data_IF_102117400537
#
_entry.id   IF_102117400537
#
_cell.length_a   1.000
_cell.length_b   1.000
_cell.length_c   1.000
_cell.angle_alpha   90.00
_cell.angle_beta   90.00
_cell.angle_gamma   90.00
#
_symmetry.space_group_name_H-M   'P 1'
#
loop_
_entity.id
_entity.type
_entity.pdbx_description
1 polymer ?
#
# COMPACT_ATOMS: atom_id res chain seq x y z
N UNK A 1 -19.70 -16.92 21.75
CA UNK A 1 -18.26 -17.76 21.29
C UNK A 1 -17.63 -17.12 20.76
N UNK A 2 -16.98 -16.37 21.47
CA UNK A 2 -15.71 -15.31 20.91
C UNK A 2 -14.76 -15.73 19.94
N UNK A 3 -15.30 -15.38 18.76
CA UNK A 3 -13.96 -14.70 17.89
C UNK A 3 -12.67 -15.39 18.36
N UNK A 4 -11.95 -16.12 17.83
CA UNK A 4 -10.07 -15.99 18.14
C UNK A 4 -9.71 -15.24 17.26
N UNK A 5 -9.97 -14.03 17.98
CA UNK A 5 -9.31 -12.47 17.58
C UNK A 5 -7.73 -13.51 17.60
N UNK A 6 -6.85 -13.80 16.79
CA UNK A 6 -5.85 -13.40 16.16
C UNK A 6 -4.77 -13.09 17.16
N UNK A 7 -4.01 -13.60 18.19
CA UNK A 7 -3.48 -13.25 19.14
C UNK A 7 -1.98 -12.81 18.47
N UNK A 8 -2.12 -11.42 19.27
CA UNK A 8 -0.41 -10.51 18.76
C UNK A 8 0.75 -11.07 18.34
N UNK A 9 0.92 -12.64 19.42
CA UNK A 9 2.03 -13.46 18.60
C UNK A 9 1.82 -14.15 17.58
N UNK A 10 0.74 -14.39 17.34
CA UNK A 10 0.60 -15.30 16.14
C UNK A 10 0.45 -14.60 14.93
N UNK A 11 0.20 -13.07 14.80
CA UNK A 11 0.57 -11.99 14.30
C UNK A 11 1.63 -11.65 13.79
N UNK A 12 2.61 -11.65 15.18
CA UNK A 12 3.81 -10.91 14.73
C UNK A 12 4.78 -12.29 14.20
N UNK A 13 4.01 -14.10 14.23
CA UNK A 13 4.97 -15.02 14.01
C UNK A 13 4.44 -15.08 12.08
N UNK A 14 3.46 -14.87 11.99
CA UNK A 14 3.04 -14.53 10.60
C UNK A 14 3.99 -13.57 9.77
N UNK A 15 3.82 -12.47 10.75
CA UNK A 15 4.45 -11.34 9.95
C UNK A 15 5.46 -11.75 9.91
N UNK A 16 6.63 -11.99 10.32
CA UNK A 16 8.07 -12.14 10.67
C UNK A 16 8.36 -13.34 9.27
N UNK A 17 7.26 -14.65 9.56
CA UNK A 17 7.69 -15.49 8.01
C UNK A 17 7.26 -14.76 6.86
N UNK A 18 6.35 -13.54 6.21
CA UNK A 18 5.90 -13.09 5.43
C UNK A 18 7.22 -12.17 4.82
N UNK A 19 7.83 -11.42 5.95
CA UNK A 19 9.47 -10.76 5.80
C UNK A 19 9.93 -11.78 5.23
N UNK A 20 10.32 -12.87 5.66
CA UNK A 20 11.61 -13.96 5.04
C UNK A 20 11.16 -14.25 3.98
N UNK A 21 9.71 -14.41 3.56
CA UNK A 21 9.48 -15.01 2.33
C UNK A 21 9.79 -14.21 1.13
N UNK A 22 9.55 -12.39 1.80
CA UNK A 22 9.61 -11.64 1.07
C UNK A 22 11.26 -11.69 0.69
N UNK A 23 11.73 -11.54 1.45
CA UNK A 23 13.10 -11.43 1.62
C UNK A 23 14.28 -12.74 0.84
N UNK A 24 13.50 -13.71 0.75
CA UNK A 24 14.10 -14.85 -0.23
C UNK A 24 13.87 -14.95 -1.42
N UNK A 25 12.30 -14.02 -1.55
CA UNK A 25 12.24 -13.36 -3.26
C UNK A 25 13.05 -13.05 -3.87
N UNK A 26 13.44 -11.79 -2.95
CA UNK A 26 14.41 -10.63 -3.53
C UNK A 26 15.49 -10.90 -3.95
N UNK A 27 16.17 -12.00 -2.93
CA UNK A 27 17.28 -12.63 -3.25
C UNK A 27 17.20 -13.15 -4.53
N UNK A 28 16.37 -14.11 -4.49
CA UNK A 28 16.29 -15.60 -5.86
C UNK A 28 16.06 -14.24 -7.00
N UNK A 29 15.42 -13.15 -7.19
CA UNK A 29 15.64 -12.25 -8.10
C UNK A 29 16.64 -11.42 -8.22
N UNK A 30 17.86 -11.58 -7.85
CA UNK A 30 18.86 -10.66 -7.52
C UNK A 30 18.77 -9.18 -6.86
N UNK A 31 17.63 -9.24 -5.65
CA UNK A 31 17.83 -8.10 -5.66
C UNK A 31 17.79 -8.15 -4.14
N UNK A 32 17.70 -6.58 -3.49
CA UNK A 32 17.98 -6.58 -2.24
C UNK A 32 16.73 -6.74 -1.05
N UNK A 33 16.22 -7.38 -0.24
CA UNK A 33 14.98 -7.00 0.52
C UNK A 33 14.79 -6.15 1.23
N UNK A 34 15.28 -4.90 0.85
CA UNK A 34 15.04 -3.32 0.76
C UNK A 34 14.54 -2.92 -0.26
N UNK A 35 14.45 -3.98 -1.40
CA UNK A 35 14.06 -3.18 -2.63
C UNK A 35 12.79 -3.46 -2.75
N UNK A 36 11.65 -4.30 -1.87
CA UNK A 36 10.64 -4.57 -1.54
C UNK A 36 9.89 -3.97 -0.53
N UNK A 37 9.07 -2.81 -1.09
CA UNK A 37 8.12 -2.52 0.01
C UNK A 37 6.90 -3.63 0.20
N UNK A 38 6.68 -3.98 1.48
CA UNK A 38 5.71 -5.15 2.14
C UNK A 38 4.61 -3.77 2.58
N UNK A 39 2.94 -3.96 1.92
CA UNK A 39 1.97 -3.35 2.44
C UNK A 39 1.08 -4.25 3.37
N UNK A 40 1.32 -4.55 4.76
CA UNK A 40 0.49 -5.05 4.98
C UNK A 40 -1.23 -4.39 4.75
N UNK A 41 -1.94 -5.39 3.90
CA UNK A 41 -3.36 -5.06 4.14
C UNK A 41 -4.34 -5.50 4.63
N UNK A 42 -4.96 -4.21 5.42
CA UNK A 42 -5.50 -4.17 6.89
C UNK A 42 -7.25 -4.24 6.54
N UNK A 43 -7.65 -4.80 5.75
CA UNK A 43 -9.29 -4.77 5.18
C UNK A 43 -10.39 -5.66 6.05
N UNK A 44 -9.52 -6.38 6.67
CA UNK A 44 -9.85 -7.00 7.75
C UNK A 44 -9.71 -7.22 8.98
N UNK A 45 -8.77 -6.44 9.24
CA UNK A 45 -7.43 -6.30 10.77
C UNK A 45 -8.32 -5.51 11.91
N UNK A 46 -8.38 -5.81 12.92
CA UNK A 46 -8.43 -5.42 13.88
C UNK A 46 -7.62 -4.55 14.44
N UNK A 47 -7.83 -2.91 15.28
CA UNK A 47 -7.31 -2.32 15.76
C UNK A 47 -5.95 -2.67 16.40
N UNK A 48 -5.98 -3.96 17.30
CA UNK A 48 -5.23 -4.41 17.73
C UNK A 48 -4.01 -5.23 16.81
N UNK A 49 -4.55 -5.74 16.06
CA UNK A 49 -3.48 -6.36 14.99
C UNK A 49 -2.63 -5.24 14.27
N UNK A 50 -3.58 -4.38 14.08
CA UNK A 50 -2.21 -3.09 13.45
C UNK A 50 -1.59 -2.38 14.33
N UNK A 51 -1.70 -2.48 15.16
CA UNK A 51 -1.03 -1.92 16.41
C UNK A 51 0.13 -2.81 16.60
N UNK A 52 -0.15 -4.43 16.58
CA UNK A 52 0.78 -5.11 16.96
C UNK A 52 2.03 -4.69 15.61
N UNK A 53 0.96 -4.94 14.25
CA UNK A 53 2.20 -4.33 13.48
C UNK A 53 2.89 -2.92 13.81
N UNK A 54 3.22 -2.31 13.95
CA UNK A 54 3.29 -0.63 14.54
C UNK A 54 4.42 -0.84 15.40
N UNK A 55 4.14 -2.01 16.32
CA UNK A 55 5.22 -2.06 17.48
C UNK A 55 6.33 -3.00 16.93
N UNK A 56 5.80 -3.79 15.52
CA UNK A 56 7.49 -4.45 15.42
C UNK A 56 8.06 -3.54 14.51
N UNK A 57 7.78 -1.73 14.28
CA UNK A 57 8.10 -1.45 13.20
C UNK A 57 7.53 -1.11 11.90
N UNK A 58 6.53 -1.85 11.90
CA UNK A 58 5.55 -1.75 10.23
C UNK A 58 5.31 -0.36 10.14
N UNK A 59 5.51 -0.13 9.08
CA UNK A 59 5.06 0.86 8.54
C UNK A 59 3.85 1.83 7.25
N UNK A 60 3.82 0.25 6.51
CA UNK A 60 3.07 0.65 5.26
C UNK A 60 1.84 0.01 5.47
N UNK A 61 0.82 0.00 5.16
CA UNK A 61 -0.53 -0.05 5.34
C UNK A 61 -1.46 -0.17 4.10
N UNK A 62 -2.37 -0.63 3.72
CA UNK A 62 -3.18 -0.71 2.38
C UNK A 62 -4.26 -0.82 3.08
N UNK A 63 -5.39 -0.43 2.55
CA UNK A 63 -7.41 -0.17 2.64
C UNK A 63 -7.51 -0.23 0.99
N UNK A 64 -8.76 -1.04 0.91
CA UNK A 64 -9.58 -1.42 -0.29
C UNK A 64 -10.74 -0.66 -0.55
N UNK A 65 -11.38 0.56 0.91
CA UNK A 65 -12.07 1.18 1.32
C UNK A 65 -11.63 2.45 1.77
N UNK A 66 -11.88 3.80 1.46
CA UNK A 66 -12.07 4.67 1.80
C UNK A 66 -11.93 5.01 3.06
N UNK A 67 -13.89 5.01 3.37
CA UNK A 67 -14.05 4.64 5.03
C UNK A 67 -13.31 4.32 6.09
N UNK A 68 -12.97 2.74 5.88
CA UNK A 68 -11.66 1.78 6.44
C UNK A 68 -10.66 2.20 6.77
N UNK A 69 -9.89 3.23 5.97
CA UNK A 69 -8.37 3.96 5.58
C UNK A 69 -9.05 5.02 6.58
N UNK A 70 -9.85 6.13 6.68
CA UNK A 70 -10.07 6.89 7.55
C UNK A 70 -10.03 6.43 8.97
N UNK A 71 -10.66 5.30 9.00
CA UNK A 71 -10.81 5.42 10.52
C UNK A 71 -9.58 4.12 11.02
N UNK A 72 -9.01 3.37 10.37
CA UNK A 72 -7.28 2.52 10.50
C UNK A 72 -6.87 4.07 10.85
N UNK A 73 -6.47 4.83 9.83
CA UNK A 73 -5.94 6.08 10.22
C UNK A 73 -6.46 7.01 11.44
N UNK A 74 -7.26 6.94 11.59
CA UNK A 74 -7.39 7.80 13.11
C UNK A 74 -7.18 7.00 14.40
N UNK A 75 -7.46 5.37 14.46
CA UNK A 75 -6.86 5.15 15.45
C UNK A 75 -5.53 5.04 15.58
N UNK A 76 -4.69 4.79 14.54
CA UNK A 76 -3.52 4.99 14.50
C UNK A 76 -3.00 6.19 15.22
N UNK A 77 -3.62 7.42 14.57
CA UNK A 77 -2.86 8.75 14.79
C UNK A 77 -3.28 8.61 16.90
N UNK A 78 -4.44 8.08 17.18
CA UNK A 78 -4.85 8.26 18.75
C UNK A 78 -3.91 7.83 19.38
N UNK A 79 -3.34 6.38 18.47
CA UNK A 79 -2.36 5.40 19.75
C UNK A 79 -1.27 6.28 19.76
N UNK A 80 -0.81 6.79 18.88
CA UNK A 80 0.57 7.60 18.97
C UNK A 80 0.53 8.67 19.96
N UNK A 81 -0.98 9.28 19.50
CA UNK A 81 -0.66 10.81 20.37
C UNK A 81 -1.15 10.07 21.87
N UNK A 82 -1.58 9.43 22.18
CA UNK A 82 -1.54 8.30 23.76
C UNK A 82 0.18 8.29 23.95
N UNK A 83 0.94 7.36 23.31
CA UNK A 83 2.12 6.81 23.83
C UNK A 83 3.49 8.45 23.76
N UNK A 84 2.57 9.24 23.09
CA UNK A 84 4.00 10.93 23.25
C UNK A 84 3.18 10.92 24.12
N UNK A 85 2.07 11.18 24.77
CA UNK A 85 1.85 12.26 26.33
C UNK A 85 1.89 11.23 26.84
N UNK A 86 2.09 10.10 27.01
CA UNK A 86 3.16 8.89 28.46
C UNK A 86 4.08 9.06 28.71
N UNK A 87 4.83 9.14 27.10
CA UNK A 87 6.32 9.58 26.91
C UNK A 87 6.62 10.88 27.20
N UNK A 88 5.62 11.86 27.19
CA UNK A 88 5.94 13.20 27.97
C UNK A 88 5.87 12.77 29.39
N UNK A 89 4.87 12.23 29.57
CA UNK A 89 4.48 12.83 31.16
C UNK A 89 5.58 11.71 32.19
N UNK A 90 6.42 10.78 31.15
CA UNK A 90 7.48 9.96 31.89
C UNK A 90 8.87 10.72 32.40
N UNK A 91 9.30 11.59 31.29
CA UNK A 91 10.19 12.23 30.67
C UNK A 91 10.22 13.18 32.33
N UNK A 92 9.27 14.11 32.38
CA UNK A 92 8.74 14.49 33.75
C UNK A 92 8.87 14.33 34.96
N UNK A 93 8.47 12.90 35.04
CA UNK A 93 8.41 12.22 36.04
C UNK A 93 9.98 11.54 36.61
N UNK A 94 10.60 11.38 35.60
CA UNK A 94 12.68 10.87 35.73
C UNK A 94 13.00 12.07 35.61
N UNK A 95 13.19 13.40 35.55
CA UNK A 95 14.11 14.26 35.57
C UNK A 95 14.35 14.85 37.25
N UNK A 96 13.19 13.73 38.25
CA UNK A 96 13.91 13.69 39.38
C UNK A 96 15.28 12.94 39.61
N UNK A 97 15.31 12.09 39.23
CA UNK A 97 15.72 11.24 39.24
C UNK A 97 16.91 10.87 38.27
N UNK A 98 18.43 11.28 38.80
CA UNK A 98 19.92 10.59 38.15
C UNK A 98 19.86 9.76 37.12
N UNK A 99 20.71 10.10 35.90
CA UNK A 99 22.22 9.45 35.71
C UNK A 99 21.73 8.29 35.76
N UNK A 100 21.77 6.94 34.40
CA UNK A 100 22.71 6.16 33.95
C UNK A 100 22.16 5.74 32.91
N UNK A 101 23.13 5.39 31.80
CA UNK A 101 23.63 4.15 30.84
C UNK A 101 23.18 4.13 29.50
N UNK A 102 23.66 4.06 28.70
CA UNK A 102 24.11 3.40 27.30
C UNK A 102 23.01 2.09 27.56
N UNK A 103 21.95 1.90 26.50
CA UNK A 103 21.44 0.79 25.92
C UNK A 103 21.31 0.55 24.79
N UNK A 104 22.62 -0.06 24.05
CA UNK A 104 22.80 -0.39 22.72
C UNK A 104 21.46 -1.03 22.68
N UNK A 105 20.30 -0.73 21.83
CA UNK A 105 19.44 -1.05 20.57
C UNK A 105 20.16 -2.08 19.68
N UNK A 106 20.74 -3.00 20.00
CA UNK A 106 20.97 -3.96 18.58
C UNK A 106 20.07 -3.98 17.95
N UNK A 107 19.19 -3.58 17.20
CA UNK A 107 17.84 -3.67 16.50
C UNK A 107 18.26 -3.61 15.35
N UNK A 108 17.48 -4.57 14.54
CA UNK A 108 17.81 -5.21 12.88
C UNK A 108 17.19 -3.74 12.16
N UNK A 109 17.68 -2.21 11.62
CA UNK A 109 17.71 -1.40 10.80
C UNK A 109 17.38 -1.78 9.83
N UNK A 110 16.20 -2.30 9.62
CA UNK A 110 16.32 -2.33 7.94
C UNK A 110 15.37 -0.89 7.81
N UNK A 111 16.29 -0.73 7.13
CA UNK A 111 16.24 0.61 6.49
C UNK A 111 15.46 0.81 5.51
N UNK A 112 14.32 1.77 5.65
CA UNK A 112 13.54 1.68 5.12
C UNK A 112 13.58 2.29 3.32
N UNK A 113 13.17 1.38 2.64
CA UNK A 113 13.48 2.04 1.17
C UNK A 113 12.85 3.31 1.16
N UNK A 114 13.36 4.58 0.96
CA UNK A 114 13.60 5.58 0.58
C UNK A 114 12.27 6.49 0.19
N UNK A 115 12.01 7.48 0.57
CA UNK A 115 11.26 8.79 0.70
C UNK A 115 9.61 9.41 0.20
N UNK A 116 9.21 8.35 0.54
CA UNK A 116 7.68 9.13 0.87
C UNK A 116 7.63 9.75 2.01
N UNK A 117 7.35 10.99 2.32
CA UNK A 117 7.37 11.50 3.55
C UNK A 117 6.49 10.66 4.13
N UNK A 118 6.19 10.09 5.71
CA UNK A 118 5.84 9.47 6.09
C UNK A 118 4.52 10.65 6.83
N UNK A 119 3.25 10.34 7.21
CA UNK A 119 2.52 11.28 8.25
C UNK A 119 2.73 11.17 9.73
N UNK A 120 2.64 11.77 10.36
CA UNK A 120 2.44 12.20 11.93
C UNK A 120 3.22 10.33 11.72
N UNK A 121 4.65 10.63 12.65
CA UNK A 121 4.90 9.24 13.09
C UNK A 121 5.78 8.10 11.99
N UNK A 122 5.68 9.04 10.67
CA UNK A 122 6.27 7.78 9.61
C UNK A 122 5.80 6.68 9.20
N UNK A 123 4.08 6.32 9.78
CA UNK A 123 2.78 5.68 9.43
C UNK A 123 2.76 6.00 8.14
N UNK A 124 2.46 5.22 6.34
CA UNK A 124 2.16 5.38 5.17
C UNK A 124 0.64 4.82 5.12
N UNK A 125 -0.31 5.77 4.43
CA UNK A 125 -1.38 4.71 4.45
C UNK A 125 -1.40 4.92 2.90
N UNK A 126 -1.86 4.23 1.89
CA UNK A 126 -2.31 3.38 0.79
C UNK A 126 -3.32 2.64 0.36
N UNK A 127 -4.25 3.82 -0.53
CA UNK A 127 -5.19 2.94 -1.22
C UNK A 127 -4.99 2.22 -2.49
N UNK A 128 -5.53 1.11 -1.80
CA UNK A 128 -5.29 0.31 -2.82
C UNK A 128 -6.77 -0.79 -3.51
N UNK A 129 -7.63 0.15 -2.94
CA UNK A 129 -8.98 -0.33 -3.55
C UNK A 129 -9.52 0.61 -4.81
N UNK A 130 -10.38 0.46 -5.18
CA UNK A 130 -11.06 1.53 -6.38
C UNK A 130 -11.41 2.51 -5.04
N UNK A 131 -11.13 3.73 -6.21
CA UNK A 131 -11.03 5.41 -5.78
C UNK A 131 -12.54 6.37 -6.00
N UNK A 132 -13.29 5.83 -5.11
CA UNK A 132 -14.88 7.09 -5.43
C UNK A 132 -14.23 8.36 -5.50
N UNK A 133 -14.74 9.27 -6.47
CA UNK A 133 -14.36 10.80 -6.65
C UNK A 133 -14.78 11.46 -5.48
N UNK A 134 -15.61 11.07 -5.12
CA UNK A 134 -16.49 11.88 -4.21
C UNK A 134 -16.36 11.55 -2.35
N UNK A 135 -15.49 10.52 -2.51
CA UNK A 135 -14.00 10.06 -1.58
C UNK A 135 -12.77 10.64 -1.75
N UNK A 136 -12.38 11.29 -2.94
CA UNK A 136 -11.28 11.39 -2.81
C UNK A 136 -10.67 12.67 -2.25
N UNK A 137 -11.31 13.49 -2.03
CA UNK A 137 -10.92 14.41 -0.70
C UNK A 137 -10.14 14.03 0.15
N UNK A 138 -11.10 13.24 1.00
CA UNK A 138 -10.84 12.76 2.62
C UNK A 138 -9.64 11.64 2.38
N UNK A 139 -9.43 11.06 1.35
CA UNK A 139 -8.38 9.99 1.35
C UNK A 139 -7.13 10.56 0.96
N UNK A 140 -7.26 11.56 0.03
CA UNK A 140 -5.84 12.22 -0.41
C UNK A 140 -5.14 12.85 1.11
N UNK A 141 -6.08 13.27 2.10
CA UNK A 141 -5.95 13.49 3.31
C UNK A 141 -4.73 12.78 4.17
N UNK A 142 -5.14 11.27 3.68
CA UNK A 142 -4.82 10.65 4.63
C UNK A 142 -3.23 9.76 4.05
N UNK A 143 -3.94 9.18 2.47
CA UNK A 143 -3.47 8.04 1.93
C UNK A 143 -1.90 8.95 1.15
N UNK A 144 -1.09 7.94 1.55
CA UNK A 144 0.46 8.75 0.81
C UNK A 144 0.47 8.36 -0.85
N UNK A 145 -0.41 7.12 -1.40
CA UNK A 145 -0.30 6.63 -2.56
C UNK A 145 -1.39 6.27 -2.60
N UNK A 146 -2.35 7.04 -4.09
CA UNK A 146 -3.15 6.03 -4.39
C UNK A 146 -2.63 4.91 -5.59
N UNK A 147 -2.88 3.81 -5.30
CA UNK A 147 -2.88 3.18 -6.18
C UNK A 147 -3.67 2.54 -7.67
N UNK A 148 -4.77 2.92 -7.76
CA UNK A 148 -6.12 2.86 -8.43
C UNK A 148 -6.21 3.01 -9.18
N UNK A 149 -5.70 4.49 -9.99
CA UNK A 149 -6.15 5.46 -10.50
C UNK A 149 -6.40 4.79 -12.24
N UNK A 150 -7.51 4.71 -12.64
CA UNK A 150 -7.92 4.23 -14.13
C UNK A 150 -8.71 4.55 -14.83
N UNK A 151 -9.03 6.15 -15.07
CA UNK A 151 -9.34 7.18 -15.63
C UNK A 151 -9.13 8.56 -15.62
N UNK A 152 -9.22 8.93 -16.74
CA UNK A 152 -8.66 10.64 -16.58
C UNK A 152 -9.75 11.51 -15.93
N UNK A 153 -11.30 11.05 -15.41
CA UNK A 153 -12.18 11.28 -14.56
C UNK A 153 -11.73 12.09 -12.81
N UNK A 154 -10.81 10.64 -12.77
CA UNK A 154 -10.80 10.06 -11.66
C UNK A 154 -9.37 11.30 -11.06
N UNK A 155 -8.36 11.19 -12.02
CA UNK A 155 -6.84 11.94 -12.31
C UNK A 155 -7.45 13.70 -12.29
N UNK A 156 -8.12 13.38 -13.03
CA UNK A 156 -9.16 15.61 -12.65
C UNK A 156 -9.55 16.36 -11.79
N UNK A 157 -10.42 15.03 -10.86
CA UNK A 157 -10.70 15.24 -9.90
C UNK A 157 -9.39 15.18 -8.55
N UNK A 158 -8.58 14.26 -8.42
CA UNK A 158 -7.45 14.55 -7.47
C UNK A 158 -6.46 15.89 -8.05
N UNK A 159 -6.34 16.29 -9.34
CA UNK A 159 -5.94 17.50 -9.63
C UNK A 159 -6.32 18.85 -8.71
N UNK A 160 -7.80 18.80 -8.69
CA UNK A 160 -8.47 20.42 -8.27
C UNK A 160 -8.54 19.30 -6.85
N UNK A 161 -8.11 18.23 -6.24
CA UNK A 161 -7.63 18.74 -4.98
C UNK A 161 -6.83 18.80 -4.51
N UNK A 162 -5.41 18.45 -5.10
CA UNK A 162 -4.13 18.77 -4.91
C UNK A 162 -3.37 20.10 -5.05
N UNK A 163 -4.21 21.07 -6.35
CA UNK A 163 -4.13 21.83 -6.35
C UNK A 163 -4.79 23.26 -5.30
N UNK A 164 -5.71 22.67 -4.75
CA UNK A 164 -6.75 23.44 -3.64
C UNK A 164 -5.72 23.40 -2.03
N UNK A 165 -5.00 21.97 -2.03
CA UNK A 165 -3.66 21.88 -1.16
C UNK A 165 -2.39 22.28 -0.96
N UNK A 166 -2.06 22.99 -2.15
CA UNK A 166 -0.41 22.97 -2.48
C UNK A 166 0.18 21.92 -2.92
N UNK A 167 -0.35 20.79 -2.75
CA UNK A 167 0.88 19.48 -2.28
C UNK A 167 0.48 18.62 -3.65
N UNK A 168 1.37 18.17 -3.99
CA UNK A 168 1.31 17.00 -5.17
C UNK A 168 0.80 15.81 -4.44
N UNK A 169 0.28 15.07 -5.45
CA UNK A 169 -0.87 13.50 -4.86
C UNK A 169 0.00 12.44 -5.71
N UNK A 170 0.89 12.18 -5.32
CA UNK A 170 1.32 10.35 -5.86
C UNK A 170 0.60 8.98 -6.14
N UNK A 171 0.46 8.75 -7.81
CA UNK A 171 -0.48 8.28 -7.73
C UNK A 171 0.14 6.44 -8.89
N UNK A 172 -0.41 5.70 -8.83
CA UNK A 172 0.11 4.35 -9.73
C UNK A 172 -1.40 4.25 -10.63
N UNK A 173 -1.48 4.27 -12.05
CA UNK A 173 -2.35 3.88 -12.54
C UNK A 173 -2.91 2.19 -12.89
N UNK A 174 -3.63 2.07 -12.47
CA UNK A 174 -3.94 0.72 -12.27
C UNK A 174 -4.62 -0.07 -13.73
N UNK A 175 -3.76 -1.22 -14.04
CA UNK A 175 -3.76 -2.44 -15.44
C UNK A 175 -4.74 -3.36 -15.02
N UNK A 176 -5.49 -3.46 -15.95
CA UNK A 176 -5.93 -4.88 -16.41
C UNK A 176 -4.97 -5.82 -16.96
N UNK A 177 -4.12 -6.38 -16.82
CA UNK A 177 -3.24 -7.10 -16.84
C UNK A 177 -3.91 -8.30 -17.02
N UNK A 178 -4.65 -8.95 -16.18
CA UNK A 178 -5.30 -10.12 -16.38
C UNK A 178 -6.32 -10.61 -17.69
N UNK A 179 -7.07 -9.48 -18.12
CA UNK A 179 -7.74 -9.86 -19.09
C UNK A 179 -9.08 -10.18 -18.40
N UNK A 180 -9.07 -10.54 -17.74
CA UNK A 180 -10.97 -10.32 -16.73
C UNK A 180 -11.52 -8.93 -16.73
N UNK A 181 -12.61 -9.23 -17.51
CA UNK A 181 -13.44 -7.89 -17.30
C UNK A 181 -14.22 -7.65 -15.80
N UNK A 182 -14.20 -8.35 -14.33
CA UNK A 182 -14.36 -8.43 -13.52
C UNK A 182 -13.39 -7.67 -12.92
N UNK A 183 -12.45 -7.56 -13.65
CA UNK A 183 -11.45 -6.15 -12.65
C UNK A 183 -11.30 -5.31 -12.95
N UNK A 184 -10.82 -4.59 -12.38
CA UNK A 184 -10.70 -2.69 -12.42
C UNK A 184 -9.50 -2.51 -12.67
N UNK A 185 -9.36 -1.65 -13.52
CA UNK A 185 -8.32 -0.94 -13.80
C UNK A 185 -8.27 -0.62 -15.78
N UNK A 186 -7.75 0.24 -15.86
CA UNK A 186 -7.55 0.40 -17.49
C UNK A 186 -7.38 -0.13 -18.62
N UNK A 187 -7.56 -0.58 -19.82
CA UNK A 187 -6.89 -1.45 -20.33
C UNK A 187 -5.70 -1.64 -21.15
N UNK A 188 -4.76 -2.47 -21.04
CA UNK A 188 -3.18 -2.06 -21.70
C UNK A 188 -2.73 -0.95 -22.80
N UNK A 189 -3.77 -1.21 -23.43
CA UNK A 189 -3.39 0.36 -24.65
C UNK A 189 -3.68 1.41 -24.62
N UNK A 190 -4.69 1.16 -23.15
CA UNK A 190 -5.02 2.88 -22.46
C UNK A 190 -4.44 3.15 -21.62
N UNK A 191 -3.54 2.66 -21.40
CA UNK A 191 -2.30 2.81 -19.96
C UNK A 191 -1.27 3.98 -20.54
N UNK A 192 -0.65 4.46 -21.43
CA UNK A 192 0.06 5.16 -22.08
C UNK A 192 -0.62 6.10 -22.51
N UNK A 193 -1.96 6.64 -23.34
CA UNK A 193 -2.64 7.55 -23.01
C UNK A 193 -3.04 8.45 -22.13
N UNK A 194 -3.10 7.12 -21.20
CA UNK A 194 -3.64 8.05 -19.94
C UNK A 194 -2.66 8.82 -19.08
N UNK A 195 -1.81 7.70 -18.89
CA UNK A 195 -0.36 8.39 -18.50
C UNK A 195 -0.10 9.84 -18.59
N UNK A 196 -0.17 9.95 -20.65
CA UNK A 196 0.56 11.30 -21.13
C UNK A 196 -0.31 12.25 -20.26
N UNK A 197 -1.71 11.80 -20.86
CA UNK A 197 -2.72 13.46 -20.17
C UNK A 197 -2.53 13.22 -18.58
N UNK A 198 -2.27 12.30 -18.07
CA UNK A 198 -2.20 12.91 -16.67
C UNK A 198 -0.84 13.41 -16.03
N UNK A 199 0.18 13.24 -17.15
CA UNK A 199 1.95 14.42 -17.12
C UNK A 199 1.89 15.50 -17.45
N UNK A 200 0.52 15.93 -18.24
CA UNK A 200 0.19 17.58 -18.04
C UNK A 200 -0.46 18.27 -16.93
N UNK A 201 -0.70 17.68 -15.92
CA UNK A 201 -1.12 17.91 -14.78
C UNK A 201 -0.52 18.50 -13.50
N UNK A 202 0.06 19.69 -13.16
CA UNK A 202 0.91 19.91 -12.26
C UNK A 202 1.65 18.92 -10.98
N UNK A 203 -0.07 19.04 -10.70
CA UNK A 203 -0.29 18.11 -9.44
C UNK A 203 -0.34 16.99 -8.80
N UNK A 204 -0.52 16.17 -10.12
CA UNK A 204 -0.54 14.71 -10.00
C UNK A 204 0.50 13.92 -10.46
N UNK A 205 1.05 12.96 -10.00
CA UNK A 205 2.29 12.28 -10.44
C UNK A 205 2.55 10.91 -10.27
N UNK A 206 2.50 10.77 -11.60
CA UNK A 206 2.15 9.31 -12.14
C UNK A 206 3.96 8.51 -11.87
N UNK A 207 3.58 7.43 -10.57
CA UNK A 207 4.71 7.13 -10.19
C UNK A 207 5.23 5.90 -10.05
N UNK A 208 4.32 5.41 -11.21
CA UNK A 208 3.99 3.42 -12.22
C UNK A 208 2.72 3.02 -12.37
N UNK A 209 3.28 1.97 -11.76
CA UNK A 209 2.04 0.89 -12.24
C UNK A 209 1.26 -0.15 -11.28
N UNK A 210 0.13 -0.42 -10.83
CA UNK A 210 -0.72 -1.70 -10.62
C UNK A 210 -1.16 -2.23 -10.84
N UNK A 211 -0.93 -3.52 -10.91
CA UNK A 211 -2.13 -4.53 -11.23
C UNK A 211 -2.21 -5.68 -10.23
N UNK A 212 -3.23 -6.56 -10.51
CA UNK A 212 -3.54 -7.48 -9.97
C UNK A 212 -4.21 -8.88 -11.00
N UNK A 213 -3.40 -9.67 -10.60
CA UNK A 213 -3.77 -11.37 -11.27
C UNK A 213 -5.14 -11.85 -10.25
N UNK A 214 -5.35 -12.58 -11.75
CA UNK A 214 -6.85 -13.96 -11.41
C UNK A 214 -6.11 -14.71 -10.44
N UNK A 215 -7.43 -14.77 -9.08
CA UNK A 215 -7.29 -15.88 -8.03
C UNK A 215 -6.84 -17.14 -8.56
N UNK A 216 -5.94 -17.72 -8.49
CA UNK A 216 -5.58 -19.43 -8.59
C UNK A 216 -4.52 -20.55 -7.75
N UNK A 217 -4.99 -20.92 -7.79
CA UNK A 217 -4.95 -22.26 -6.87
C UNK A 217 -2.96 -22.13 -7.09
N UNK A 218 -2.78 -22.12 -8.26
CA UNK A 218 -0.82 -22.69 -8.71
C UNK A 218 -0.19 -20.85 -9.11
N UNK A 219 0.28 -20.15 -8.13
CA UNK A 219 0.92 -19.08 -8.42
C UNK A 219 1.94 -18.59 -10.02
N UNK A 220 2.05 -19.64 -9.89
CA UNK A 220 2.77 -19.62 -11.40
C UNK A 220 1.83 -19.24 -12.74
N UNK A 221 0.62 -19.49 -12.40
CA UNK A 221 -0.25 -19.07 -13.38
C UNK A 221 -0.67 -17.30 -13.44
N UNK A 222 0.16 -17.01 -12.45
CA UNK A 222 -0.04 -15.14 -12.61
C UNK A 222 0.85 -14.50 -13.05
N UNK A 223 2.16 -15.48 -13.54
CA UNK A 223 3.34 -15.29 -14.19
C UNK A 223 2.98 -14.21 -15.51
N UNK A 224 1.93 -14.75 -16.22
CA UNK A 224 1.95 -14.31 -17.42
C UNK A 224 0.89 -12.70 -17.10
N UNK A 225 0.39 -12.37 -16.45
CA UNK A 225 -0.17 -11.29 -15.89
C UNK A 225 0.81 -10.22 -15.44
N UNK A 226 1.79 -10.36 -14.47
CA UNK A 226 2.95 -10.11 -13.82
C UNK A 226 4.03 -9.52 -15.23
N UNK A 227 4.51 -10.09 -15.60
CA UNK A 227 5.44 -9.92 -17.38
C UNK A 227 4.67 -8.87 -17.89
N UNK A 228 3.54 -9.05 -18.63
CA UNK A 228 2.67 -7.96 -19.49
C UNK A 228 2.74 -6.54 -18.38
N UNK A 229 2.80 -7.04 -17.30
CA UNK A 229 2.34 -5.75 -16.63
C UNK A 229 3.78 -4.94 -16.62
N UNK A 230 4.68 -5.98 -15.80
CA UNK A 230 6.83 -5.52 -16.28
C UNK A 230 6.92 -4.85 -17.58
N UNK A 231 6.35 -5.70 -18.75
CA UNK A 231 6.83 -4.95 -20.06
C UNK A 231 6.01 -3.94 -20.03
N UNK A 232 5.04 -2.81 -20.22
CA UNK A 232 3.96 -2.05 -19.55
C UNK A 232 4.84 -1.35 -19.36
N UNK A 233 5.33 -1.78 -18.02
CA UNK A 233 6.12 -0.53 -17.16
C UNK A 233 7.34 -0.18 -17.87
N UNK A 234 8.10 -0.51 -18.26
CA UNK A 234 9.48 -0.55 -19.01
C UNK A 234 9.23 0.20 -20.00
N UNK A 235 8.42 0.21 -20.67
CA UNK A 235 7.94 0.92 -22.47
C UNK A 235 7.30 2.18 -21.64
N UNK A 236 6.38 2.37 -20.47
CA UNK A 236 6.09 4.00 -20.27
C UNK A 236 7.24 4.78 -19.48
N UNK A 237 8.28 3.79 -18.72
CA UNK A 237 9.37 4.43 -18.03
C UNK A 237 10.30 4.82 -18.68
N UNK A 238 10.38 4.05 -20.55
CA UNK A 238 11.44 4.66 -21.32
C UNK A 238 11.05 5.94 -21.98
N UNK A 239 9.46 6.36 -21.81
CA UNK A 239 9.03 7.51 -22.38
C UNK A 239 9.26 8.77 -21.86
N UNK A 240 9.50 8.61 -20.41
CA UNK A 240 9.90 9.75 -19.59
C UNK A 240 8.86 10.40 -18.87
N UNK A 241 7.77 9.79 -19.27
CA UNK A 241 6.26 10.56 -19.12
C UNK A 241 6.32 11.44 -17.31
N UNK A 242 5.97 12.56 -17.52
CA UNK A 242 5.99 13.66 -16.77
C UNK A 242 7.54 14.05 -15.77
N UNK A 243 7.65 15.30 -16.03
CA UNK A 243 9.11 15.97 -15.10
C UNK A 243 8.87 15.79 -13.55
N UNK A 244 10.01 15.71 -12.94
CA UNK A 244 9.52 15.89 -11.35
C UNK A 244 9.53 14.84 -10.58
N UNK A 245 8.99 14.02 -10.48
CA UNK A 245 8.87 12.40 -9.80
C UNK A 245 9.32 11.48 -10.57
N UNK A 246 10.24 10.25 -10.20
CA UNK A 246 11.04 8.95 -10.97
C UNK A 246 9.61 8.11 -11.17
N UNK A 247 9.34 7.19 -12.18
CA UNK A 247 8.39 6.80 -12.72
C UNK A 247 9.04 5.27 -12.24
N UNK A 248 9.12 4.59 -11.30
CA UNK A 248 9.87 3.30 -10.35
C UNK A 248 9.25 2.76 -9.79
N UNK A 249 7.64 2.45 -9.33
CA UNK A 249 6.73 1.98 -8.39
C UNK A 249 5.99 0.99 -9.53
N UNK A 250 6.19 -0.14 -9.02
CA UNK A 250 5.35 -1.75 -9.90
C UNK A 250 4.98 -2.19 -8.87
N UNK A 251 3.30 -2.41 -8.43
CA UNK A 251 3.08 -2.46 -7.58
C UNK A 251 2.08 -3.61 -7.74
N UNK A 252 2.32 -5.13 -7.58
CA UNK A 252 1.75 -5.84 -8.57
C UNK A 252 2.09 -7.12 -7.18
N UNK A 253 1.18 -8.25 -7.12
CA UNK A 253 1.34 -9.56 -5.36
C UNK A 253 0.49 -9.48 -5.07
N UNK A 254 -0.11 -10.53 -4.20
CA UNK A 254 -1.01 -10.31 -3.02
C UNK A 254 -0.46 -11.72 -2.23
N UNK A 255 -1.13 -12.29 -1.43
CA UNK A 255 -1.02 -13.27 -0.46
C UNK A 255 -0.47 -14.73 -0.88
N UNK A 256 -1.19 -14.62 -2.11
CA UNK A 256 -1.04 -16.24 -2.97
C UNK A 256 -0.03 -15.97 -3.98
N UNK A 257 0.68 -15.08 -4.07
CA UNK A 257 1.30 -14.67 -5.48
C UNK A 257 2.23 -13.79 -5.69
N UNK A 258 2.47 -12.89 -4.58
CA UNK A 258 3.49 -12.20 -4.65
C UNK A 258 4.90 -12.11 -4.74
N UNK A 259 5.69 -13.32 -4.31
CA UNK A 259 6.92 -14.59 -4.67
C UNK A 259 7.28 -14.35 -6.38
N UNK A 260 5.72 -14.74 -7.07
CA UNK A 260 6.09 -14.38 -8.28
C UNK A 260 6.12 -13.18 -9.02
N UNK A 261 5.16 -12.08 -8.31
CA UNK A 261 5.40 -10.57 -9.13
C UNK A 261 6.69 -9.92 -8.70
N UNK A 262 7.56 -10.66 -7.08
CA UNK A 262 8.86 -10.30 -7.29
C UNK A 262 9.77 -10.55 -8.02
N UNK A 263 9.67 -11.77 -8.45
CA UNK A 263 10.30 -12.67 -9.61
C UNK A 263 10.52 -11.56 -11.38
N UNK A 264 9.09 -11.02 -11.00
CA UNK A 264 8.84 -10.63 -12.47
C UNK A 264 8.79 -8.85 -12.24
N UNK A 265 9.21 -8.15 -11.13
CA UNK A 265 10.14 -7.27 -11.13
C UNK A 265 9.23 -6.52 -10.22
N UNK A 266 8.29 -6.55 -9.31
CA UNK A 266 7.50 -5.94 -8.36
C UNK A 266 8.13 -5.34 -7.52
N UNK A 267 8.31 -3.91 -6.83
CA UNK A 267 8.92 -3.31 -5.43
C UNK A 267 7.83 -3.18 -4.57
N UNK A 268 6.21 -3.22 -4.82
CA UNK A 268 5.27 -3.46 -4.25
C UNK A 268 4.89 -4.45 -3.95
N UNK A 269 4.74 -5.36 -2.53
CA UNK A 269 3.63 -6.40 -2.54
C UNK A 269 2.81 -5.76 -1.43
N UNK A 270 1.61 -6.47 -1.79
CA UNK A 270 0.32 -6.02 -0.85
C UNK A 270 -0.60 -7.24 -0.18
N UNK A 271 -0.08 -7.61 1.26
CA UNK A 271 -0.26 -8.85 1.78
C UNK A 271 -0.92 -8.89 2.49
N UNK A 272 -2.23 -9.25 2.73
CA UNK A 272 -3.45 -9.08 3.90
C UNK A 272 -3.85 -10.87 4.35
N UNK A 273 -3.92 -11.74 3.85
CA UNK A 273 -4.43 -12.97 4.72
C UNK A 273 -3.22 -13.63 5.19
N UNK A 274 -1.75 -13.38 4.63
CA UNK A 274 -1.22 -14.15 5.05
C UNK A 274 -0.41 -13.86 6.16
N UNK A 275 -1.23 -12.17 6.69
CA UNK A 275 -0.48 -11.80 7.91
C UNK A 275 -1.70 -11.96 8.94
N UNK A 276 -2.94 -11.81 8.57
CA UNK A 276 -3.94 -11.70 9.64
C UNK A 276 -4.70 -12.93 9.75
N UNK A 277 -4.52 -13.58 8.33
CA UNK A 277 -5.87 -14.45 8.37
C UNK A 277 -6.48 -14.60 7.48
N UNK A 278 -7.20 -15.83 7.06
CA UNK A 278 -9.07 -15.73 6.29
C UNK A 278 -10.00 -14.62 7.40
N UNK A 279 -10.94 -13.87 6.42
CA UNK A 279 -11.95 -13.25 7.40
C UNK A 279 -12.46 -14.78 7.91
N UNK A 280 -13.01 -14.49 9.47
CA UNK A 280 -14.35 -15.41 9.82
C UNK A 280 -15.36 -15.56 8.66
N UNK A 281 -15.65 -16.57 8.04
CA UNK A 281 -16.48 -16.90 7.18
C UNK A 281 -17.87 -15.95 7.37
N UNK A 282 -17.95 -15.07 7.18
CA UNK A 282 -19.28 -13.65 7.44
C UNK A 282 -19.31 -13.53 5.81
N UNK A 283 -20.55 -13.78 5.46
CA UNK A 283 -21.18 -13.51 4.23
C UNK A 283 -20.38 -12.89 2.32
N UNK A 284 -20.72 -13.48 1.55
CA UNK A 284 -20.47 -12.53 0.52
C UNK A 284 -20.59 -11.49 0.39
N UNK A 285 -20.02 -10.60 0.45
CA UNK A 285 -20.40 -8.83 0.07
C UNK A 285 -20.65 -8.90 -1.25
N UNK A 286 -22.05 -8.37 -1.70
CA UNK A 286 -22.04 -8.39 -2.92
C UNK A 286 -21.25 -7.47 -3.54
N UNK A 287 -21.17 -7.63 -4.86
CA UNK A 287 -20.06 -7.17 -6.11
C UNK A 287 -20.10 -5.47 -6.13
N UNK A 288 -19.47 -5.12 -5.66
CA UNK A 288 -19.55 -3.77 -5.87
C UNK A 288 -20.06 -3.09 -7.47
N UNK A 289 -21.68 -2.72 -7.07
CA UNK A 289 -22.21 -2.45 -8.34
C UNK A 289 -21.32 -0.89 -9.06
N UNK A 290 -20.80 -1.33 -10.19
CA UNK A 290 -20.32 -0.36 -11.62
C UNK A 290 -21.62 0.98 -10.93
N UNK A 291 -21.25 2.05 -10.32
CA UNK A 291 -22.23 3.33 -10.81
C UNK A 291 -22.18 3.84 -12.31
N UNK A 292 -22.79 2.90 -13.10
CA UNK A 292 -22.91 3.16 -14.26
C UNK A 292 -23.53 4.98 -14.52
N UNK A 293 -24.55 5.67 -13.52
CA UNK A 293 -25.35 6.32 -13.39
C UNK A 293 -24.28 7.82 -13.72
N UNK A 294 -22.75 7.64 -13.20
CA UNK A 294 -21.63 8.85 -13.52
C UNK A 294 -21.58 9.14 -15.05
N UNK A 295 -21.93 9.02 -16.27
CA UNK A 295 -21.70 9.30 -17.57
C UNK A 295 -22.08 10.62 -17.50
#
# INVERSE_FOLDING_TARGET
>A
MASMATSPELIASRYAEVCERVARAAKRAGRRPSDIILIAVTKYAVPEQIKALLAMGHRDFGENKAQTLLQHAAIVDEFFTRQNIHATTRKTRSQESAETLFEENVGMELKPLNTLPGGRDGVRWHMIGHLQRNKAKKVCDVARLSHSVDSLRLAEELQAIALKRDQPIDVLIQVNCSGEASKFGCLPPAAIPLAEQISTMINVRVRGLMTMAAETADPEETRGTFSRCRELFEEMRSLRLGEGAPFNILSMGMSGDFEVAISEGANIVRVGSAIFGEPAVTQHEPPVERDDSED
#
